data_IF_897905557601
#
_entry.id   IF_897905557601
#
_cell.length_a   1.000
_cell.length_b   1.000
_cell.length_c   1.000
_cell.angle_alpha   90.00
_cell.angle_beta   90.00
_cell.angle_gamma   90.00
#
_symmetry.space_group_name_H-M   'P 1'
#
loop_
_entity.id
_entity.type
_entity.pdbx_description
1 polymer ?
#
# COMPACT_ATOMS: atom_id res chain seq x y z
N UNK A 1 -1.72 -9.83 26.57
CA UNK A 1 -2.10 -8.15 26.97
C UNK A 1 -2.56 -8.97 28.53
N UNK A 2 -1.83 -8.57 29.77
CA UNK A 2 -2.04 -8.20 30.50
C UNK A 2 -2.56 -6.97 31.59
N UNK A 3 -4.18 -7.44 31.60
CA UNK A 3 -5.27 -6.16 32.05
C UNK A 3 -4.87 -6.47 33.94
N UNK A 4 -4.73 -5.62 34.21
CA UNK A 4 -4.62 -5.15 36.11
C UNK A 4 -6.01 -4.85 36.49
N UNK A 5 -6.68 -5.00 37.06
CA UNK A 5 -8.09 -4.47 37.97
C UNK A 5 -8.04 -3.61 39.05
N UNK A 6 -9.06 -2.05 38.80
CA UNK A 6 -8.93 -1.19 39.83
C UNK A 6 -9.84 -1.73 40.91
N UNK A 7 -11.20 -1.91 40.26
CA UNK A 7 -12.36 -2.42 41.34
C UNK A 7 -12.31 -4.08 41.40
N UNK A 8 -13.69 -4.61 42.29
CA UNK A 8 -14.27 -5.56 42.38
C UNK A 8 -15.36 -5.78 41.42
N UNK A 9 -15.75 -5.25 40.61
CA UNK A 9 -16.17 -5.75 39.57
C UNK A 9 -15.32 -6.01 37.85
N UNK A 10 -14.54 -5.32 38.13
CA UNK A 10 -13.30 -5.49 37.28
C UNK A 10 -12.84 -7.29 37.63
N UNK A 11 -12.77 -7.12 38.28
CA UNK A 11 -12.08 -8.68 39.59
C UNK A 11 -12.65 -10.06 39.18
N UNK A 12 -13.80 -9.72 39.13
CA UNK A 12 -14.95 -10.71 39.02
C UNK A 12 -15.31 -11.27 37.85
N UNK A 13 -15.48 -9.92 36.65
CA UNK A 13 -15.32 -10.22 35.27
C UNK A 13 -14.26 -10.76 34.93
N UNK A 14 -13.11 -10.69 35.18
CA UNK A 14 -11.90 -11.37 35.06
C UNK A 14 -11.74 -12.81 35.65
N UNK A 15 -11.80 -12.85 36.36
CA UNK A 15 -11.75 -14.41 37.39
C UNK A 15 -12.65 -15.38 36.12
N UNK A 16 -14.35 -14.77 35.36
CA UNK A 16 -15.29 -15.29 34.80
C UNK A 16 -14.97 -15.93 33.59
N UNK A 17 -13.77 -14.79 32.86
CA UNK A 17 -13.48 -15.03 31.93
C UNK A 17 -12.16 -15.79 31.57
N UNK A 18 -11.23 -15.91 32.68
CA UNK A 18 -10.43 -16.84 32.97
C UNK A 18 -10.50 -18.39 32.53
N UNK A 19 -11.93 -18.45 33.28
CA UNK A 19 -12.30 -20.03 32.88
C UNK A 19 -11.96 -20.31 31.51
N UNK A 20 -12.64 -19.79 30.76
CA UNK A 20 -13.05 -19.77 28.99
C UNK A 20 -11.37 -19.55 28.62
N UNK A 21 -10.17 -18.12 29.11
CA UNK A 21 -9.13 -18.22 28.70
C UNK A 21 -8.40 -19.03 27.51
N UNK A 22 -7.78 -19.85 28.18
CA UNK A 22 -6.89 -21.23 27.53
C UNK A 22 -7.68 -21.59 26.47
N UNK A 23 -8.88 -22.25 26.32
CA UNK A 23 -10.15 -22.45 25.10
C UNK A 23 -9.59 -21.58 24.47
N UNK A 24 -9.81 -20.39 24.94
CA UNK A 24 -10.59 -19.00 23.96
C UNK A 24 -8.85 -18.81 23.25
N UNK A 25 -8.08 -18.40 23.93
CA UNK A 25 -6.67 -18.48 22.99
C UNK A 25 -5.66 -19.64 22.11
N UNK A 26 -5.92 -20.92 22.38
CA UNK A 26 -5.92 -22.14 21.72
C UNK A 26 -7.05 -21.54 20.41
N UNK A 27 -7.90 -21.89 20.63
CA UNK A 27 -8.83 -21.23 19.45
C UNK A 27 -8.28 -20.26 18.66
N UNK A 28 -8.39 -19.18 19.24
CA UNK A 28 -7.21 -17.93 18.91
C UNK A 28 -6.08 -18.11 17.88
N UNK A 29 -5.58 -19.01 18.54
CA UNK A 29 -4.24 -18.81 17.98
C UNK A 29 -4.29 -19.43 16.28
N UNK A 30 -5.85 -20.23 15.98
CA UNK A 30 -6.05 -20.88 14.84
C UNK A 30 -6.76 -20.03 14.09
N UNK A 31 -7.30 -19.01 14.67
CA UNK A 31 -8.21 -17.78 14.38
C UNK A 31 -7.65 -16.38 14.20
N UNK A 32 -6.62 -16.45 14.77
CA UNK A 32 -5.42 -14.95 14.04
C UNK A 32 -5.64 -14.41 12.92
N UNK A 33 -6.01 -15.27 12.02
CA UNK A 33 -6.04 -14.59 10.79
C UNK A 33 -7.64 -15.37 10.08
N UNK A 34 -8.61 -15.64 11.00
CA UNK A 34 -10.01 -15.75 10.44
C UNK A 34 -10.32 -14.81 9.54
N UNK A 35 -10.56 -14.88 8.74
CA UNK A 35 -11.68 -13.48 8.33
C UNK A 35 -12.74 -13.16 8.51
N UNK A 36 -14.10 -14.32 9.10
CA UNK A 36 -14.52 -13.95 9.84
C UNK A 36 -14.47 -13.14 11.57
N UNK A 37 -13.80 -13.37 12.13
CA UNK A 37 -13.17 -12.78 13.68
C UNK A 37 -12.29 -11.50 12.76
N UNK A 38 -11.77 -11.64 11.67
CA UNK A 38 -10.95 -10.13 11.54
C UNK A 38 -12.63 -8.88 10.72
N UNK A 39 -13.38 -9.66 10.17
CA UNK A 39 -14.53 -9.30 10.57
C UNK A 39 -15.34 -8.01 11.62
N UNK A 40 -15.21 -9.20 12.20
CA UNK A 40 -16.02 -8.86 13.69
C UNK A 40 -14.94 -7.92 14.62
N UNK A 41 -13.78 -8.24 14.69
CA UNK A 41 -12.98 -6.79 14.88
C UNK A 41 -13.33 -5.82 14.48
N UNK A 42 -13.23 -5.77 13.03
CA UNK A 42 -13.68 -3.95 12.33
C UNK A 42 -15.33 -4.03 12.63
N UNK A 43 -16.27 -4.59 12.86
CA UNK A 43 -17.59 -4.34 13.30
C UNK A 43 -17.36 -3.68 14.87
N UNK A 44 -16.76 -3.89 15.26
CA UNK A 44 -16.62 -3.27 16.42
C UNK A 44 -16.04 -2.15 16.94
N UNK A 45 -15.31 -1.53 15.65
CA UNK A 45 -15.51 0.30 16.04
C UNK A 45 -16.08 0.61 15.09
N UNK A 46 -16.78 2.19 14.43
CA UNK A 46 -17.56 2.46 14.52
C UNK A 46 -16.97 2.90 12.91
N UNK A 47 -16.07 3.33 12.94
CA UNK A 47 -15.14 4.12 11.89
C UNK A 47 -15.17 2.63 10.39
N UNK A 48 -14.55 2.08 11.09
CA UNK A 48 -14.43 0.40 10.36
C UNK A 48 -15.41 0.14 10.30
N UNK A 49 -16.20 -0.02 10.87
CA UNK A 49 -18.16 -0.76 10.81
C UNK A 49 -18.67 -0.14 9.61
N UNK A 50 -18.36 1.21 9.48
CA UNK A 50 -19.06 2.20 8.33
C UNK A 50 -18.55 2.06 7.05
N UNK A 51 -17.23 1.61 7.06
CA UNK A 51 -16.02 1.25 5.74
C UNK A 51 -16.27 0.29 5.41
N UNK A 52 -16.75 -0.86 6.23
CA UNK A 52 -16.66 -2.30 5.95
C UNK A 52 -18.50 -2.47 5.21
N UNK A 53 -19.39 -1.12 5.35
CA UNK A 53 -20.65 -1.56 4.84
C UNK A 53 -19.87 -1.28 3.90
N UNK A 54 -19.72 0.54 3.44
CA UNK A 54 -19.36 1.20 2.19
C UNK A 54 -18.74 -0.21 1.03
N UNK A 55 -17.76 -0.85 1.45
CA UNK A 55 -17.06 -1.77 0.69
C UNK A 55 -18.17 -2.64 0.41
N UNK A 56 -18.69 -3.65 1.28
CA UNK A 56 -19.92 -4.74 1.19
C UNK A 56 -21.15 -4.00 0.22
N UNK A 57 -21.34 -2.50 0.09
CA UNK A 57 -22.86 -2.38 -1.13
C UNK A 57 -21.53 -1.67 -2.53
N UNK A 58 -20.67 -1.62 -2.72
CA UNK A 58 -19.86 -1.18 -3.66
C UNK A 58 -19.44 -1.96 -4.47
N UNK A 59 -18.75 -3.06 -3.60
CA UNK A 59 -18.57 -4.06 -4.57
C UNK A 59 -18.94 -5.54 -4.90
N UNK A 60 -20.66 -5.52 -4.44
CA UNK A 60 -21.55 -6.70 -4.83
C UNK A 60 -21.37 -7.21 -6.63
N UNK A 61 -20.83 -6.06 -7.31
CA UNK A 61 -20.61 -6.77 -8.38
C UNK A 61 -18.95 -8.01 -9.07
N UNK A 62 -17.99 -7.61 -7.93
CA UNK A 62 -17.09 -7.65 -7.45
C UNK A 62 -17.14 -9.69 -6.85
N UNK A 63 -18.37 -9.32 -6.16
CA UNK A 63 -18.59 -10.62 -5.85
C UNK A 63 -19.40 -11.27 -6.54
N UNK A 64 -20.03 -10.97 -7.40
CA UNK A 64 -20.69 -11.79 -8.54
C UNK A 64 -19.90 -12.17 -9.64
N UNK A 65 -18.62 -11.84 -9.17
CA UNK A 65 -17.18 -12.63 -10.82
C UNK A 65 -17.29 -11.05 -11.75
N UNK A 66 -18.09 -10.11 -11.16
CA UNK A 66 -18.37 -9.39 -12.83
C UNK A 66 -17.01 -8.06 -13.01
N UNK A 67 -16.96 -6.96 -12.62
CA UNK A 67 -16.46 -6.17 -12.38
C UNK A 67 -15.67 -5.29 -11.21
N UNK A 68 -14.50 -4.76 -11.25
CA UNK A 68 -14.39 -3.64 -9.63
C UNK A 68 -14.70 -2.84 -10.97
N UNK A 69 -15.42 -1.94 -9.84
CA UNK A 69 -15.91 -0.44 -10.41
C UNK A 69 -14.74 0.75 -9.84
N UNK A 70 -14.93 1.45 -10.18
CA UNK A 70 -13.99 2.51 -9.04
C UNK A 70 -14.54 3.14 -8.07
N UNK A 71 -15.82 3.12 -7.78
CA UNK A 71 -16.12 3.10 -6.19
C UNK A 71 -16.10 1.93 -5.40
N UNK A 72 -16.02 0.89 -5.83
CA UNK A 72 -15.57 -0.38 -4.90
C UNK A 72 -14.17 -0.43 -4.97
N UNK A 73 -13.17 0.19 -6.05
CA UNK A 73 -11.42 0.20 -5.67
C UNK A 73 -11.55 1.37 -4.45
N UNK A 74 -12.44 2.69 -4.91
CA UNK A 74 -12.11 3.31 -3.48
C UNK A 74 -12.65 2.94 -2.36
N UNK A 75 -13.79 2.69 -2.40
CA UNK A 75 -13.86 1.68 -0.73
C UNK A 75 -13.06 1.10 -0.09
N UNK A 76 -12.54 0.22 -1.09
CA UNK A 76 -11.19 -1.03 -0.57
C UNK A 76 -10.57 0.18 -0.20
N UNK A 77 -9.79 1.27 -0.84
CA UNK A 77 -8.45 2.09 0.04
C UNK A 77 -8.94 2.44 1.06
N UNK A 78 -10.57 3.15 1.15
CA UNK A 78 -10.56 3.76 2.81
C UNK A 78 -10.61 2.18 3.95
N UNK A 79 -11.12 1.60 3.40
CA UNK A 79 -11.52 0.36 4.45
C UNK A 79 -9.80 -0.03 4.82
N UNK A 80 -8.93 -0.12 4.21
CA UNK A 80 -7.92 -0.59 4.15
C UNK A 80 -6.82 0.46 5.01
N UNK A 81 -7.21 1.98 5.30
CA UNK A 81 -7.09 2.78 5.92
C UNK A 81 -7.43 2.64 7.20
N UNK A 82 -8.44 1.35 7.75
CA UNK A 82 -8.90 1.60 9.18
C UNK A 82 -7.99 0.48 10.00
N UNK A 83 -7.59 1.00 11.20
CA UNK A 83 -6.65 0.16 11.67
C UNK A 83 -6.99 -1.30 11.86
N UNK A 84 -8.24 -0.89 12.40
CA UNK A 84 -9.38 -2.09 13.48
C UNK A 84 -9.47 -3.33 11.63
N UNK A 85 -9.18 -2.55 10.27
CA UNK A 85 -9.66 -3.67 9.16
C UNK A 85 -7.99 -4.07 8.72
N UNK A 86 -6.96 -3.95 9.56
CA UNK A 86 -5.63 -4.43 9.23
C UNK A 86 -5.92 -6.07 9.19
N UNK A 87 -6.70 -6.87 9.75
CA UNK A 87 -6.70 -8.02 10.27
C UNK A 87 -7.66 -9.01 8.09
N UNK A 88 -8.16 -7.87 8.30
CA UNK A 88 -8.87 -8.30 6.92
C UNK A 88 -7.88 -8.68 6.20
N UNK A 89 -7.31 -7.67 5.98
CA UNK A 89 -6.13 -7.95 4.12
C UNK A 89 -5.10 -8.92 4.63
N UNK A 90 -5.31 -9.88 5.38
CA UNK A 90 -4.50 -11.15 5.58
C UNK A 90 -5.01 -12.33 5.79
N UNK A 91 -6.31 -12.11 6.08
CA UNK A 91 -7.88 -12.86 6.78
C UNK A 91 -7.39 -14.07 5.63
N UNK A 92 -7.26 -15.49 6.22
CA UNK A 92 -7.47 -16.58 5.79
C UNK A 92 -9.32 -17.38 5.96
N UNK A 93 -9.88 -17.69 4.79
CA UNK A 93 -11.03 -18.47 4.48
C UNK A 93 -10.71 -19.93 5.64
N UNK A 94 -11.97 -19.82 6.69
CA UNK A 94 -11.83 -20.99 7.51
C UNK A 94 -12.82 -21.68 7.66
N UNK A 95 -14.03 -21.36 6.89
CA UNK A 95 -15.35 -21.90 6.22
C UNK A 95 -15.85 -21.81 7.25
N UNK A 96 -16.18 -21.09 8.37
CA UNK A 96 -17.32 -20.78 9.08
C UNK A 96 -17.80 -19.06 8.87
N UNK A 97 -17.37 -18.95 7.61
CA UNK A 97 -18.07 -17.12 7.39
C UNK A 97 -19.55 -17.75 6.86
N UNK A 98 -20.46 -17.06 6.84
CA UNK A 98 -21.58 -16.66 6.20
C UNK A 98 -21.93 -16.43 4.77
N UNK A 99 -20.45 -16.41 4.06
CA UNK A 99 -20.44 -16.03 2.42
C UNK A 99 -19.66 -17.14 1.70
N UNK A 100 -19.36 -17.09 1.05
CA UNK A 100 -18.48 -17.65 -0.06
C UNK A 100 -17.34 -16.99 0.19
N UNK A 101 -16.32 -17.30 1.04
CA UNK A 101 -15.28 -16.46 1.20
C UNK A 101 -14.34 -16.81 0.22
N UNK A 102 -13.84 -18.04 -0.35
CA UNK A 102 -12.67 -18.05 -1.04
C UNK A 102 -13.18 -17.71 -2.57
N UNK A 103 -14.56 -17.68 -2.71
CA UNK A 103 -14.66 -17.05 -4.40
C UNK A 103 -14.52 -15.72 -4.14
N UNK A 104 -15.05 -14.63 -3.04
CA UNK A 104 -14.77 -13.21 -2.92
C UNK A 104 -13.40 -12.75 -2.74
N UNK A 105 -12.60 -13.58 -2.42
CA UNK A 105 -10.73 -13.11 -2.03
C UNK A 105 -10.69 -13.15 -3.76
N UNK A 106 -10.93 -14.60 -4.35
CA UNK A 106 -10.76 -14.32 -5.50
C UNK A 106 -10.72 -13.36 -7.08
N UNK A 107 -12.24 -13.32 -6.76
CA UNK A 107 -12.73 -12.60 -7.51
C UNK A 107 -12.10 -11.02 -7.01
N UNK A 108 -11.89 -10.52 -5.91
CA UNK A 108 -11.16 -9.36 -5.40
C UNK A 108 -9.53 -8.97 -6.14
N UNK A 109 -9.10 -10.09 -6.04
CA UNK A 109 -7.68 -9.98 -6.62
C UNK A 109 -7.69 -10.60 -8.08
N UNK A 110 -8.65 -10.83 -8.59
CA UNK A 110 -8.65 -11.36 -10.19
C UNK A 110 -8.97 -10.03 -10.89
N UNK A 111 -10.47 -9.23 -10.21
CA UNK A 111 -11.03 -8.28 -10.78
C UNK A 111 -10.46 -6.89 -10.49
N UNK A 112 -10.05 -6.74 -9.35
CA UNK A 112 -8.94 -5.20 -8.42
C UNK A 112 -7.84 -5.10 -8.98
N UNK A 113 -7.05 -6.74 -9.16
CA UNK A 113 -5.57 -5.97 -8.22
C UNK A 113 -5.01 -6.72 -9.49
N UNK A 114 -5.38 -7.71 -10.50
CA UNK A 114 -4.26 -8.53 -11.17
C UNK A 114 -4.39 -7.75 -12.63
N UNK A 115 -5.15 -6.84 -13.20
CA UNK A 115 -5.25 -5.85 -14.05
C UNK A 115 -3.94 -4.75 -13.88
N UNK A 116 -3.92 -4.15 -12.50
CA UNK A 116 -3.22 -2.60 -11.89
C UNK A 116 -2.07 -3.24 -12.43
N UNK A 117 -0.96 -4.59 -11.75
CA UNK A 117 0.29 -4.79 -12.05
C UNK A 117 0.65 -4.64 -13.97
N UNK A 118 -0.16 -5.26 -14.40
CA UNK A 118 0.16 -5.63 -15.91
C UNK A 118 -0.33 -4.17 -16.69
N UNK A 119 -0.64 -2.79 -16.19
CA UNK A 119 -0.90 -1.48 -16.67
C UNK A 119 -0.36 -0.81 -15.67
N UNK A 120 0.52 -0.89 -14.74
CA UNK A 120 2.06 -0.53 -14.48
C UNK A 120 3.01 -0.27 -14.91
N UNK A 121 3.43 -1.36 -15.08
CA UNK A 121 4.67 -2.47 -16.21
C UNK A 121 4.53 -1.59 -17.39
N UNK A 122 3.30 -1.77 -18.11
CA UNK A 122 2.87 -1.22 -19.61
C UNK A 122 3.04 0.44 -19.42
N UNK A 123 2.54 0.94 -18.70
CA UNK A 123 2.93 2.68 -18.17
C UNK A 123 4.59 3.01 -18.10
N UNK A 124 4.96 2.18 -16.91
CA UNK A 124 6.40 2.76 -16.94
C UNK A 124 7.48 2.20 -18.31
N UNK A 125 7.37 1.25 -19.03
CA UNK A 125 8.07 0.65 -20.16
C UNK A 125 7.35 1.99 -20.95
N UNK A 126 6.56 2.36 -21.32
CA UNK A 126 5.79 3.41 -22.22
C UNK A 126 6.76 4.42 -22.17
N UNK A 127 6.63 5.25 -20.79
CA UNK A 127 7.38 6.36 -20.14
C UNK A 127 8.39 6.62 -20.14
N UNK A 128 9.57 5.05 -20.22
CA UNK A 128 11.07 4.74 -20.26
C UNK A 128 11.12 4.70 -21.77
N UNK A 129 10.72 4.28 -22.96
CA UNK A 129 11.03 4.59 -24.30
C UNK A 129 10.72 5.84 -24.28
N UNK A 130 9.49 6.55 -24.25
CA UNK A 130 9.55 8.22 -24.78
C UNK A 130 11.21 9.12 -24.00
N UNK A 131 11.37 8.52 -23.32
CA UNK A 131 11.55 9.70 -21.99
C UNK A 131 13.35 9.25 -22.78
N UNK A 132 13.76 7.95 -23.34
CA UNK A 132 14.95 7.33 -23.76
C UNK A 132 15.09 8.32 -25.71
N UNK A 133 13.95 7.85 -26.10
CA UNK A 133 13.62 8.88 -27.28
C UNK A 133 14.11 10.05 -27.07
N UNK A 134 13.50 11.30 -26.33
CA UNK A 134 13.95 12.70 -25.83
C UNK A 134 15.53 12.74 -25.71
N UNK A 135 16.40 11.81 -25.18
CA UNK A 135 18.12 12.20 -24.94
C UNK A 135 18.71 11.86 -26.05
N UNK A 136 18.04 11.44 -26.67
CA UNK A 136 18.81 10.15 -27.69
C UNK A 136 19.02 11.84 -29.36
N UNK A 137 17.64 12.54 -29.31
CA UNK A 137 18.00 13.64 -30.21
C UNK A 137 19.09 14.98 -29.78
N UNK A 138 19.42 14.88 -28.92
CA UNK A 138 19.88 16.28 -28.47
C UNK A 138 21.62 15.92 -28.38
N UNK A 139 22.21 14.85 -28.66
CA UNK A 139 23.78 14.59 -28.48
C UNK A 139 23.92 14.57 -29.60
N UNK A 140 23.86 15.40 -30.92
CA UNK A 140 25.10 15.41 -32.08
C UNK A 140 25.25 17.35 -32.01
N UNK A 141 26.33 17.65 -32.31
CA UNK A 141 27.32 18.98 -32.59
C UNK A 141 27.19 19.84 -31.66
N UNK A 142 28.79 19.51 -30.45
CA UNK A 142 29.49 20.37 -29.75
C UNK A 142 31.11 20.52 -30.93
N UNK A 143 31.03 22.04 -31.27
CA UNK A 143 32.40 22.15 -32.16
C UNK A 143 33.22 22.25 -31.93
N UNK A 144 34.08 21.85 -31.49
CA UNK A 144 35.67 21.81 -30.99
C UNK A 144 36.11 22.91 -31.18
N UNK A 145 36.38 23.99 -30.41
CA UNK A 145 36.88 25.34 -30.68
C UNK A 145 38.71 25.14 -30.15
N UNK A 146 39.07 24.89 -30.97
CA UNK A 146 40.93 24.98 -30.69
C UNK A 146 41.22 26.38 -30.62
N UNK A 147 41.88 27.33 -29.61
CA UNK A 147 42.12 28.37 -29.20
C UNK A 147 44.28 28.12 -29.47
N UNK A 148 44.26 29.36 -30.75
CA UNK A 148 45.83 29.30 -31.09
C UNK A 148 46.69 29.99 -29.88
N UNK A 149 47.68 29.10 -29.73
CA UNK A 149 48.41 29.80 -28.72
C UNK A 149 49.37 31.03 -28.70
N UNK A 150 49.37 31.92 -29.56
CA UNK A 150 49.93 32.96 -29.66
C UNK A 150 49.11 33.65 -28.70
N UNK A 151 48.16 33.75 -27.58
CA UNK A 151 46.99 34.62 -27.19
C UNK A 151 47.99 34.74 -25.82
N UNK A 152 48.59 33.25 -25.66
CA UNK A 152 49.13 33.22 -24.00
C UNK A 152 50.40 33.71 -24.04
N UNK A 153 51.27 34.58 -25.04
CA UNK A 153 51.85 35.42 -24.75
C UNK A 153 52.15 37.08 -24.10
N UNK A 154 50.93 36.98 -24.33
CA UNK A 154 50.51 38.75 -24.81
C UNK A 154 50.08 38.99 -23.06
N UNK A 155 49.90 37.64 -22.02
CA UNK A 155 49.00 37.81 -20.66
C UNK A 155 50.02 38.22 -20.23
N UNK A 156 51.13 37.30 -20.41
CA UNK A 156 52.78 37.19 -19.67
C UNK A 156 53.19 38.80 -19.11
N UNK A 157 53.19 38.88 -20.60
CA UNK A 157 54.11 40.06 -20.72
C UNK A 157 53.31 41.48 -19.74
N UNK A 158 51.82 41.55 -19.62
CA UNK A 158 51.13 42.66 -19.04
C UNK A 158 51.49 42.01 -17.39
N UNK A 159 51.56 40.46 -16.70
CA UNK A 159 51.95 40.36 -15.51
C UNK A 159 53.07 40.99 -15.10
N UNK A 160 54.08 41.24 -16.02
CA UNK A 160 55.59 41.27 -14.95
C UNK A 160 55.51 43.07 -15.67
N UNK A 161 54.25 43.88 -16.19
CA UNK A 161 54.99 45.19 -15.96
C UNK A 161 54.12 45.60 -14.39
N UNK A 162 53.22 45.12 -14.10
CA UNK A 162 52.46 45.65 -13.09
C UNK A 162 53.40 45.61 -11.61
N UNK A 163 54.20 44.09 -11.97
CA UNK A 163 55.11 43.60 -10.42
C UNK A 163 56.59 44.44 -10.62
N UNK A 164 56.79 45.62 -11.44
CA UNK A 164 57.75 46.54 -11.65
C UNK A 164 57.64 48.11 -11.64
N UNK A 165 56.46 48.55 -10.65
CA UNK A 165 56.55 49.87 -10.38
C UNK A 165 55.71 50.06 -9.11
#
# INVERSE_FOLDING_TARGET
MNCQCEDEYCGEAKQRIEVCRPQVLSGAANATNSCRLSQLICLADAQCATALDYYNQLCRSVYRGRKCSNKCLNSIEILRKQEKAAALTVCRCDGNEDYDCPRMQNNLARLCFHKHLKNHTKNHERGYEEKHRKHHHQVVASAAVTIPLAKILVVISLTLRVAYT
#
